data_IF_799023417052
#
_entry.id   IF_799023417052
#
_cell.length_a   1.000
_cell.length_b   1.000
_cell.length_c   1.000
_cell.angle_alpha   90.00
_cell.angle_beta   90.00
_cell.angle_gamma   90.00
#
_symmetry.space_group_name_H-M   'P 1'
#
loop_
_entity.id
_entity.type
_entity.pdbx_description
1 polymer ?
#
# COMPACT_ATOMS: atom_id res chain seq x y z
N UNK A 1 -6.34 4.81 11.62
CA UNK A 1 -5.32 4.06 12.23
C UNK A 1 -4.18 4.07 12.33
N UNK A 2 -3.25 3.17 12.30
CA UNK A 2 -1.49 3.26 11.99
C UNK A 2 -1.20 2.36 10.98
N UNK A 3 -0.74 3.06 9.97
CA UNK A 3 -0.35 2.06 8.85
C UNK A 3 0.77 1.18 9.31
N UNK A 4 0.59 0.19 9.70
CA UNK A 4 2.05 -0.65 10.53
C UNK A 4 3.13 -0.86 9.19
N UNK A 5 2.36 -1.43 7.98
CA UNK A 5 2.97 -1.69 6.58
C UNK A 5 4.26 -0.47 6.33
N UNK A 6 3.34 0.58 6.47
CA UNK A 6 4.26 2.22 5.99
C UNK A 6 5.23 2.67 7.23
N UNK A 7 4.55 2.31 8.20
CA UNK A 7 5.38 2.69 9.28
C UNK A 7 6.52 1.52 9.36
N UNK A 8 6.58 0.12 8.95
CA UNK A 8 7.53 -0.79 9.15
C UNK A 8 8.73 -0.19 8.15
N UNK A 9 7.88 0.36 6.81
CA UNK A 9 8.59 0.82 5.18
C UNK A 9 9.57 1.95 6.17
N UNK A 10 8.86 3.08 6.39
CA UNK A 10 9.40 4.45 6.72
C UNK A 10 10.95 4.03 7.90
N UNK A 11 10.54 3.20 8.67
CA UNK A 11 11.65 2.77 9.40
C UNK A 11 12.88 2.18 9.39
N UNK A 12 12.73 1.45 8.45
CA UNK A 12 13.71 0.18 7.81
C UNK A 12 13.66 0.86 6.56
N UNK A 13 13.34 1.22 5.64
CA UNK A 13 13.64 0.98 3.97
C UNK A 13 13.14 -0.13 3.31
N UNK A 14 12.88 -1.39 4.15
CA UNK A 14 12.49 -2.39 3.34
C UNK A 14 11.55 -2.79 2.73
N UNK A 15 11.35 -2.82 1.33
CA UNK A 15 10.37 -2.41 0.60
C UNK A 15 9.62 -4.10 0.22
N UNK A 16 10.56 -5.58 0.65
CA UNK A 16 10.18 -6.65 0.34
C UNK A 16 9.05 -6.79 2.11
N UNK A 17 9.37 -6.45 2.89
CA UNK A 17 8.66 -6.38 4.44
C UNK A 17 7.35 -5.83 4.00
N UNK A 18 7.49 -4.97 2.97
CA UNK A 18 6.15 -3.77 2.96
C UNK A 18 5.29 -4.48 2.04
N UNK A 19 5.23 -4.95 1.17
CA UNK A 19 4.84 -4.97 0.00
C UNK A 19 4.28 -6.85 0.31
N UNK A 20 5.32 -7.64 1.30
CA UNK A 20 4.55 -8.92 2.10
C UNK A 20 3.50 -8.61 2.96
N UNK A 21 3.87 -7.89 4.18
CA UNK A 21 2.62 -7.19 5.02
C UNK A 21 1.05 -6.61 4.28
N UNK A 22 1.39 -6.03 2.97
CA UNK A 22 0.23 -5.29 1.97
C UNK A 22 -0.69 -6.56 1.34
N UNK A 23 0.53 -7.71 0.50
CA UNK A 23 -0.54 -8.79 0.25
C UNK A 23 -0.98 -9.08 1.14
N UNK A 24 -1.16 -9.54 2.67
CA UNK A 24 -1.28 -10.44 3.45
C UNK A 24 -3.02 -9.60 3.99
N UNK A 25 -2.93 -7.95 3.84
CA UNK A 25 -3.66 -7.08 4.18
C UNK A 25 -4.98 -7.01 3.02
N UNK A 26 -4.54 -7.35 1.33
CA UNK A 26 -5.71 -7.83 0.98
C UNK A 26 -6.30 -9.08 1.06
N UNK A 27 -5.74 -9.91 1.52
CA UNK A 27 -6.42 -11.40 1.40
C UNK A 27 -7.33 -11.42 2.86
N UNK A 28 -7.02 -10.45 3.64
CA UNK A 28 -8.44 -10.41 4.55
C UNK A 28 -9.16 -9.29 4.00
N UNK A 29 -10.76 -10.12 3.97
CA UNK A 29 -12.02 -8.81 3.55
C UNK A 29 -11.30 -7.75 4.79
N UNK A 30 -10.94 -6.89 5.19
CA UNK A 30 -10.99 -5.75 5.91
C UNK A 30 -12.17 -4.69 5.59
N UNK A 31 -12.76 -4.14 6.21
CA UNK A 31 -13.92 -3.27 5.90
C UNK A 31 -13.00 -2.46 6.50
N UNK A 32 -12.29 -1.21 5.08
CA UNK A 32 -11.58 0.07 5.82
C UNK A 32 -12.33 0.31 4.47
N UNK A 33 -13.49 1.27 4.50
CA UNK A 33 -13.77 2.40 4.11
C UNK A 33 -12.60 3.61 4.09
N UNK A 34 -11.44 3.74 3.27
CA UNK A 34 -10.66 5.62 3.09
C UNK A 34 -10.15 5.33 2.09
N UNK A 35 -10.59 6.03 0.83
CA UNK A 35 -10.53 7.21 0.54
C UNK A 35 -8.95 7.49 0.09
N UNK A 36 -7.92 6.39 -0.30
CA UNK A 36 -6.59 7.00 -0.58
C UNK A 36 -6.55 6.33 -2.14
N UNK A 37 -7.19 5.95 -2.89
CA UNK A 37 -6.72 5.26 -4.10
C UNK A 37 -6.54 6.36 -5.44
N UNK A 38 -6.68 8.00 -4.66
CA UNK A 38 -6.27 8.44 -6.03
C UNK A 38 -4.48 8.68 -6.48
N UNK A 39 -3.30 7.97 -5.62
CA UNK A 39 -2.48 8.06 -5.91
C UNK A 39 -1.68 7.42 -6.90
N UNK A 40 -1.76 5.96 -6.89
CA UNK A 40 -1.65 4.74 -7.56
C UNK A 40 -1.53 5.26 -8.98
N UNK A 41 -2.77 5.41 -9.10
CA UNK A 41 -4.10 5.75 -10.64
C UNK A 41 -3.05 6.79 -11.68
N UNK A 42 -2.41 7.71 -10.87
CA UNK A 42 -1.56 8.45 -11.35
C UNK A 42 -0.45 8.20 -12.55
N UNK A 43 -0.14 7.14 -11.27
CA UNK A 43 1.17 6.28 -11.79
C UNK A 43 1.16 5.73 -12.91
N UNK A 44 0.02 4.71 -13.22
CA UNK A 44 -0.33 3.83 -14.10
C UNK A 44 -0.72 4.65 -15.03
N UNK A 45 -0.85 6.00 -15.19
CA UNK A 45 -1.94 6.61 -16.54
C UNK A 45 -0.73 7.03 -17.98
N UNK A 46 0.37 7.01 -17.00
CA UNK A 46 1.51 8.08 -17.54
C UNK A 46 2.08 6.68 -18.44
N UNK A 47 2.07 5.75 -18.18
CA UNK A 47 2.63 4.80 -19.70
C UNK A 47 1.62 4.17 -20.54
N UNK A 48 0.72 4.33 -20.79
CA UNK A 48 -0.18 4.16 -21.73
C UNK A 48 0.32 5.02 -23.23
N UNK A 49 0.87 4.97 -23.88
CA UNK A 49 1.41 5.43 -25.27
C UNK A 49 1.23 4.18 -26.16
#
# INVERSE_FOLDING_TARGET
>A
MIDVPWKIFSQTGNIEAYLWMKQMEVEEPIMEDDSSDDQQESLLKDTHF
#
